data_IF_321733617733
#
_entry.id   IF_321733617733
#
_cell.length_a   1.000
_cell.length_b   1.000
_cell.length_c   1.000
_cell.angle_alpha   90.00
_cell.angle_beta   90.00
_cell.angle_gamma   90.00
#
_symmetry.space_group_name_H-M   'P 1'
#
loop_
_entity.id
_entity.type
_entity.pdbx_description
1 polymer ?
#
# COMPACT_ATOMS: atom_id res chain seq x y z
N UNK A 1 28.44 -34.45 -46.82
CA UNK A 1 29.65 -33.79 -47.47
C UNK A 1 29.59 -32.89 -48.40
N UNK A 2 29.83 -31.66 -47.75
CA UNK A 2 29.66 -30.07 -48.58
C UNK A 2 30.30 -29.05 -48.22
N UNK A 3 31.56 -28.43 -48.83
CA UNK A 3 32.37 -27.62 -47.88
C UNK A 3 31.59 -26.23 -48.17
N UNK A 4 31.38 -24.95 -47.59
CA UNK A 4 31.52 -23.88 -48.04
C UNK A 4 32.30 -23.03 -47.10
N UNK A 5 33.69 -22.11 -47.85
CA UNK A 5 34.42 -21.27 -47.25
C UNK A 5 33.59 -20.04 -47.31
N UNK A 6 35.12 -19.09 -46.51
CA UNK A 6 34.83 -17.23 -46.51
C UNK A 6 33.98 -16.55 -45.67
N UNK A 7 34.31 -15.88 -45.45
CA UNK A 7 35.61 -15.26 -45.30
C UNK A 7 34.69 -13.96 -44.15
N UNK A 8 36.11 -13.50 -43.24
CA UNK A 8 35.79 -12.67 -42.05
C UNK A 8 35.99 -11.11 -42.63
N UNK A 9 35.42 -10.11 -42.55
CA UNK A 9 35.76 -8.77 -42.53
C UNK A 9 34.90 -8.20 -41.59
N UNK A 10 35.81 -7.04 -40.77
CA UNK A 10 35.16 -6.46 -40.17
C UNK A 10 35.20 -5.18 -40.47
N UNK A 11 33.98 -4.11 -40.62
CA UNK A 11 33.98 -3.28 -40.63
C UNK A 11 33.84 -1.96 -39.80
N UNK A 12 35.24 -1.66 -39.16
CA UNK A 12 35.51 -0.08 -38.61
C UNK A 12 34.32 1.04 -38.77
N UNK A 13 33.56 1.76 -38.05
CA UNK A 13 32.78 2.77 -37.96
C UNK A 13 33.80 3.25 -36.94
N UNK A 14 34.36 4.50 -37.66
CA UNK A 14 34.74 6.07 -36.63
C UNK A 14 33.67 6.78 -36.87
N UNK A 15 33.14 7.10 -35.65
CA UNK A 15 32.14 8.04 -34.86
C UNK A 15 32.80 8.68 -34.23
N UNK A 16 32.49 10.66 -34.93
CA UNK A 16 32.82 11.43 -34.64
C UNK A 16 32.79 11.98 -33.31
N UNK A 17 33.90 12.20 -32.85
CA UNK A 17 33.81 13.26 -30.91
C UNK A 17 32.80 14.25 -31.33
N UNK A 18 31.68 14.64 -30.26
CA UNK A 18 30.73 16.12 -30.01
C UNK A 18 31.54 16.39 -28.75
N UNK A 19 31.52 17.57 -28.68
CA UNK A 19 31.71 18.26 -27.70
C UNK A 19 30.60 18.10 -26.67
N UNK A 20 31.65 18.06 -25.20
CA UNK A 20 30.73 17.99 -24.04
C UNK A 20 30.33 19.27 -23.67
N UNK A 21 28.64 19.46 -23.74
CA UNK A 21 27.96 20.57 -23.06
C UNK A 21 28.20 20.42 -21.65
N UNK A 22 28.65 20.98 -20.98
CA UNK A 22 28.64 21.44 -19.40
C UNK A 22 27.48 21.94 -18.84
N UNK A 23 26.46 20.98 -18.54
CA UNK A 23 25.33 21.08 -18.02
C UNK A 23 25.59 21.41 -16.60
N UNK A 24 25.75 22.88 -16.17
CA UNK A 24 25.61 23.59 -14.95
C UNK A 24 24.84 23.02 -13.79
N UNK A 25 25.03 22.09 -13.20
CA UNK A 25 24.54 21.39 -12.33
C UNK A 25 23.67 22.50 -11.22
N UNK A 26 23.05 23.16 -11.40
CA UNK A 26 21.83 23.97 -10.26
C UNK A 26 21.45 23.13 -9.72
N UNK A 27 22.10 22.67 -8.48
CA UNK A 27 21.54 22.46 -7.04
C UNK A 27 20.80 23.07 -6.62
N UNK A 28 19.42 23.42 -6.83
CA UNK A 28 18.69 24.12 -6.00
C UNK A 28 18.28 22.68 -4.70
N UNK A 29 19.21 22.99 -3.23
CA UNK A 29 18.62 22.55 -2.60
C UNK A 29 17.12 23.60 -2.23
N UNK A 30 16.69 22.86 -2.34
CA UNK A 30 15.14 22.39 -1.20
C UNK A 30 15.51 22.31 0.09
N UNK A 31 15.83 23.43 0.82
CA UNK A 31 15.48 23.14 2.61
C UNK A 31 14.08 22.95 2.22
N UNK A 32 13.75 21.55 2.11
CA UNK A 32 12.57 21.12 2.51
C UNK A 32 12.79 21.22 4.25
N UNK A 33 12.25 22.22 4.68
CA UNK A 33 12.07 22.21 6.31
C UNK A 33 10.43 20.87 6.22
N UNK A 34 11.14 19.92 6.11
CA UNK A 34 10.07 18.36 6.33
C UNK A 34 10.06 18.86 8.15
N UNK A 35 9.23 20.02 8.57
CA UNK A 35 8.58 19.97 9.88
C UNK A 35 8.14 18.14 10.14
N UNK A 36 8.99 17.26 10.31
CA UNK A 36 8.46 15.89 10.59
C UNK A 36 8.44 16.29 12.14
N UNK A 37 7.21 16.15 13.00
CA UNK A 37 6.86 16.75 14.26
C UNK A 37 7.14 14.84 14.95
N UNK A 38 8.52 15.20 14.63
CA UNK A 38 9.19 13.43 15.37
C UNK A 38 8.70 14.30 17.18
N UNK A 39 7.41 13.46 17.49
CA UNK A 39 7.33 13.53 19.03
C UNK A 39 8.34 12.28 19.64
N UNK A 40 9.45 13.53 20.28
CA UNK A 40 10.79 12.29 20.83
C UNK A 40 9.58 11.77 21.85
N UNK A 41 9.90 10.67 22.00
CA UNK A 41 9.62 9.63 23.02
C UNK A 41 10.50 9.46 24.61
N UNK A 42 10.43 10.75 24.86
CA UNK A 42 11.51 10.65 25.57
C UNK A 42 10.64 9.70 26.70
N UNK A 43 12.06 8.73 27.18
CA UNK A 43 11.92 7.49 27.96
C UNK A 43 11.73 7.64 29.49
N UNK A 44 10.35 8.40 29.40
CA UNK A 44 10.50 8.74 30.99
C UNK A 44 9.34 7.42 31.88
N UNK A 45 8.95 6.61 31.90
CA UNK A 45 8.37 5.73 32.55
C UNK A 45 6.62 5.63 33.05
N UNK A 46 5.96 6.66 32.28
CA UNK A 46 4.86 7.36 32.59
C UNK A 46 3.98 7.09 31.64
N UNK A 47 2.87 6.32 31.06
CA UNK A 47 2.20 6.29 30.42
C UNK A 47 1.62 7.93 30.20
N UNK A 48 1.97 8.54 28.71
CA UNK A 48 1.18 9.73 28.88
C UNK A 48 0.13 9.93 28.64
N UNK A 49 -0.64 11.08 29.02
CA UNK A 49 -2.22 11.03 28.92
C UNK A 49 -2.07 12.31 27.94
N UNK A 50 -3.40 12.39 27.02
CA UNK A 50 -3.58 13.24 26.19
C UNK A 50 -3.83 14.55 26.52
N UNK A 51 -3.83 14.71 27.96
CA UNK A 51 -4.14 15.99 28.73
C UNK A 51 -2.69 16.73 28.68
N UNK A 52 -1.90 15.44 29.01
CA UNK A 52 -0.12 15.77 29.21
C UNK A 52 0.62 17.03 28.19
N UNK A 53 -0.14 16.32 26.88
CA UNK A 53 0.48 16.47 25.63
C UNK A 53 -0.15 17.93 25.01
N UNK A 54 -0.86 17.47 24.68
CA UNK A 54 -2.11 18.59 24.05
C UNK A 54 -3.41 18.76 24.99
N UNK A 55 -3.69 19.22 26.10
CA UNK A 55 -4.29 19.44 26.77
C UNK A 55 -5.94 19.87 26.32
N UNK A 56 -5.72 20.79 25.29
CA UNK A 56 -6.76 21.05 24.61
C UNK A 56 -7.69 20.49 23.28
N UNK A 57 -6.70 19.28 23.28
CA UNK A 57 -7.34 18.35 22.37
C UNK A 57 -8.61 17.31 22.07
N UNK A 58 -9.57 17.58 21.50
CA UNK A 58 -11.14 17.15 21.17
C UNK A 58 -11.23 16.64 20.28
N UNK A 59 -12.51 15.77 20.11
CA UNK A 59 -13.10 14.85 19.01
C UNK A 59 -12.27 14.05 18.57
N UNK A 60 -11.65 14.07 17.36
CA UNK A 60 -10.75 13.21 16.46
C UNK A 60 -9.60 13.59 16.87
N UNK A 61 -8.70 15.22 16.78
CA UNK A 61 -7.57 14.62 17.35
C UNK A 61 -7.10 14.12 18.50
N UNK A 62 -8.20 14.02 19.56
CA UNK A 62 -7.88 13.83 20.90
C UNK A 62 -7.74 12.28 20.59
N UNK A 63 -8.68 11.42 20.19
CA UNK A 63 -8.42 10.03 19.45
C UNK A 63 -7.80 9.80 19.03
N UNK A 64 -6.87 10.59 18.02
CA UNK A 64 -5.48 10.28 17.32
C UNK A 64 -3.77 10.25 17.77
N UNK A 65 -4.18 11.13 19.08
CA UNK A 65 -3.42 11.51 19.98
C UNK A 65 -3.03 10.63 20.70
N UNK A 66 -4.47 9.97 21.52
CA UNK A 66 -4.42 8.90 22.54
C UNK A 66 -4.21 7.55 21.97
N UNK A 67 -4.42 7.56 20.82
CA UNK A 67 -3.87 5.88 19.94
C UNK A 67 -2.43 5.94 19.68
N UNK A 68 -1.88 7.00 19.18
CA UNK A 68 -0.39 7.39 19.06
C UNK A 68 0.15 7.08 20.20
N UNK A 69 0.23 7.95 21.62
CA UNK A 69 0.34 7.96 22.64
C UNK A 69 0.60 6.03 23.44
N UNK A 70 -0.73 5.39 23.39
CA UNK A 70 -0.80 4.16 23.17
C UNK A 70 -0.35 3.39 22.54
N UNK A 71 0.80 3.42 21.65
CA UNK A 71 1.66 2.87 20.24
C UNK A 71 0.63 1.93 19.59
N UNK A 72 -0.46 2.63 19.31
CA UNK A 72 -1.74 2.10 18.41
C UNK A 72 -1.92 2.53 16.98
N UNK A 73 -2.05 1.71 16.02
CA UNK A 73 -2.80 2.85 14.85
C UNK A 73 -3.98 2.63 15.07
N UNK A 74 -5.01 3.89 14.69
CA UNK A 74 -6.71 3.45 14.86
C UNK A 74 -7.07 3.16 13.66
N UNK A 75 -6.37 2.66 12.05
CA UNK A 75 -6.72 2.73 10.79
C UNK A 75 -5.60 1.58 10.45
N UNK A 76 -4.95 0.50 11.64
CA UNK A 76 -4.09 -0.22 11.25
C UNK A 76 -4.99 -1.30 10.12
N UNK A 77 -6.34 -1.58 10.09
CA UNK A 77 -7.03 -2.57 9.00
C UNK A 77 -6.95 -1.77 7.78
N UNK A 78 -6.58 -0.86 7.18
CA UNK A 78 -6.45 -0.39 6.07
C UNK A 78 -5.37 -0.29 5.32
N UNK A 79 -4.49 -1.43 6.20
CA UNK A 79 -3.43 -2.13 4.99
C UNK A 79 -2.80 -2.97 5.18
N UNK A 80 -3.84 -3.61 4.56
CA UNK A 80 -3.70 -4.96 4.78
C UNK A 80 -2.30 -5.83 3.92
N UNK A 81 -1.67 -6.54 4.86
CA UNK A 81 -0.30 -7.03 4.48
C UNK A 81 -0.75 -8.41 4.92
N UNK A 82 0.18 -9.04 3.70
CA UNK A 82 -0.06 -10.88 3.97
C UNK A 82 0.95 -11.39 2.90
N UNK A 83 0.74 -12.82 2.74
CA UNK A 83 1.36 -13.43 1.52
C UNK A 83 0.29 -13.43 0.35
N UNK A 84 0.88 -14.19 -0.89
CA UNK A 84 0.03 -14.21 -1.90
C UNK A 84 -0.89 -15.30 -1.46
N UNK A 85 -2.39 -14.66 -1.95
CA UNK A 85 -3.66 -15.39 -1.32
C UNK A 85 -4.17 -16.76 -2.54
N UNK A 86 -3.89 -17.73 -1.96
CA UNK A 86 -4.46 -19.19 -2.40
C UNK A 86 -5.71 -19.46 -2.29
N UNK A 87 -6.22 -20.73 -3.26
CA UNK A 87 -7.45 -20.88 -2.91
C UNK A 87 -7.79 -21.96 -1.44
N UNK A 88 -6.82 -22.66 -0.93
CA UNK A 88 -7.05 -23.09 0.36
C UNK A 88 -6.24 -22.09 1.39
N UNK A 89 -5.84 -20.52 1.50
CA UNK A 89 -5.47 -20.13 2.54
C UNK A 89 -5.36 -18.63 1.41
N UNK A 90 -5.98 -17.83 1.63
CA UNK A 90 -7.11 -16.83 0.81
C UNK A 90 -6.30 -15.51 1.75
N UNK A 91 -6.24 -14.36 0.60
CA UNK A 91 -5.37 -13.07 1.35
C UNK A 91 -6.57 -12.48 2.65
N UNK A 92 -6.79 -12.50 3.69
CA UNK A 92 -7.17 -12.10 4.72
C UNK A 92 -7.49 -10.36 4.72
N UNK A 93 -8.15 -9.79 3.78
CA UNK A 93 -8.52 -8.46 4.11
C UNK A 93 -9.91 -7.76 5.30
N UNK A 94 -9.45 -7.39 6.82
CA UNK A 94 -9.95 -7.10 7.44
C UNK A 94 -11.09 -5.72 7.26
N UNK A 95 -12.28 -5.74 7.25
CA UNK A 95 -13.53 -4.77 7.24
C UNK A 95 -14.37 -4.12 8.71
N UNK A 96 -14.92 -3.52 8.12
CA UNK A 96 -15.68 -2.69 9.75
C UNK A 96 -17.16 -2.89 9.23
N UNK A 97 -17.18 -2.89 8.29
CA UNK A 97 -18.78 -3.33 7.74
C UNK A 97 -18.50 -4.88 6.47
N UNK A 98 -20.09 -5.62 6.35
CA UNK A 98 -19.85 -6.78 5.19
C UNK A 98 -19.37 -6.69 4.13
N UNK A 99 -18.80 -5.01 3.39
CA UNK A 99 -18.32 -5.21 2.43
C UNK A 99 -17.06 -4.37 2.25
N UNK A 100 -15.99 -4.61 1.54
CA UNK A 100 -15.34 -3.76 1.53
C UNK A 100 -14.43 -3.29 -0.13
N UNK A 101 -14.31 -2.07 -0.30
CA UNK A 101 -13.40 -2.16 -1.40
C UNK A 101 -11.68 -2.63 -1.74
N UNK A 102 -11.52 -3.08 -2.34
CA UNK A 102 -9.78 -3.80 -2.11
C UNK A 102 -9.26 -3.68 -3.88
N UNK A 103 -8.29 -3.49 -3.59
CA UNK A 103 -7.10 -3.42 -4.61
C UNK A 103 -6.17 -3.99 -4.60
N UNK A 104 -5.81 -5.00 -6.05
CA UNK A 104 -5.00 -5.70 -6.02
C UNK A 104 -4.02 -5.41 -6.62
N UNK A 105 -2.91 -4.88 -6.70
CA UNK A 105 -1.71 -4.71 -7.22
C UNK A 105 -0.97 -6.04 -8.14
N UNK A 106 -1.04 -7.08 -7.90
CA UNK A 106 -0.64 -8.49 -8.57
C UNK A 106 0.24 -8.65 -7.12
N UNK A 107 1.62 -9.70 -7.15
CA UNK A 107 2.29 -10.24 -6.68
C UNK A 107 4.02 -10.02 -7.18
N UNK A 108 4.84 -10.58 -6.93
CA UNK A 108 5.99 -9.88 -7.18
C UNK A 108 6.37 -10.69 -8.28
N UNK A 109 7.29 -10.04 -9.33
CA UNK A 109 7.49 -10.91 -10.42
C UNK A 109 6.90 -10.62 -11.60
N UNK A 110 6.31 -11.77 -12.07
CA UNK A 110 5.36 -12.26 -13.50
C UNK A 110 3.90 -11.57 -13.62
N UNK A 111 3.53 -11.87 -11.96
CA UNK A 111 2.39 -11.31 -11.52
C UNK A 111 1.80 -10.35 -11.10
N UNK A 112 2.83 -9.19 -11.22
CA UNK A 112 2.61 -7.35 -10.96
C UNK A 112 1.78 -7.42 -12.27
N UNK A 113 0.41 -6.56 -11.68
CA UNK A 113 0.01 -5.78 -13.08
C UNK A 113 -0.78 -4.86 -12.39
N UNK A 114 -1.25 -3.91 -12.98
CA UNK A 114 -2.18 -2.39 -12.90
C UNK A 114 -3.37 -2.72 -11.84
N UNK A 115 -3.27 -1.48 -10.43
CA UNK A 115 -4.75 -2.48 -9.91
C UNK A 115 -6.02 -2.71 -10.56
N UNK A 116 -6.29 -4.06 -9.74
CA UNK A 116 -8.05 -4.45 -9.90
C UNK A 116 -8.52 -3.56 -8.47
N UNK A 117 -9.41 -2.99 -8.91
CA UNK A 117 -10.73 -2.43 -7.61
C UNK A 117 -11.69 -3.51 -8.13
N UNK A 118 -12.05 -3.98 -6.52
CA UNK A 118 -13.06 -5.01 -6.91
C UNK A 118 -14.02 -4.41 -5.33
N UNK A 119 -15.40 -5.04 -5.35
CA UNK A 119 -16.26 -5.44 -3.97
C UNK A 119 -16.02 -6.52 -3.55
N UNK A 120 -15.27 -6.91 -2.32
CA UNK A 120 -14.86 -8.21 -1.48
C UNK A 120 -15.98 -7.57 -0.43
N UNK A 121 -16.85 -8.97 -0.38
CA UNK A 121 -18.32 -9.12 -0.02
C UNK A 121 -18.08 -10.48 1.23
N UNK A 122 -18.46 -10.55 2.46
CA UNK A 122 -18.49 -11.09 3.41
C UNK A 122 -19.16 -12.53 3.25
N UNK A 123 -18.44 -13.92 3.14
CA UNK A 123 -18.48 -14.94 3.14
C UNK A 123 -18.60 -15.38 1.45
N UNK A 124 -17.59 -14.91 0.66
CA UNK A 124 -17.57 -14.65 -0.81
C UNK A 124 -16.09 -14.56 -0.98
N UNK A 125 -15.42 -15.40 -1.48
CA UNK A 125 -14.28 -15.58 -2.21
C UNK A 125 -14.10 -14.49 -3.20
N UNK A 126 -13.45 -13.74 -3.38
CA UNK A 126 -12.99 -13.63 -5.07
C UNK A 126 -11.69 -13.84 -5.05
N UNK A 127 -11.38 -14.21 -6.62
CA UNK A 127 -10.31 -14.36 -7.56
C UNK A 127 -10.10 -13.11 -8.09
N UNK A 128 -8.23 -12.83 -8.54
CA UNK A 128 -8.48 -11.94 -8.93
C UNK A 128 -7.99 -12.18 -10.59
N UNK A 129 -8.75 -11.55 -11.49
CA UNK A 129 -8.85 -11.75 -12.83
C UNK A 129 -7.66 -12.08 -13.65
N UNK A 130 -6.31 -11.07 -12.71
CA UNK A 130 -4.75 -11.15 -13.84
C UNK A 130 -3.95 -12.11 -13.04
N UNK A 131 -3.89 -11.58 -11.91
CA UNK A 131 -3.19 -12.81 -10.99
C UNK A 131 -3.26 -14.26 -10.22
N UNK A 132 -4.55 -14.45 -10.03
CA UNK A 132 -5.27 -15.04 -9.59
C UNK A 132 -4.97 -15.10 -7.82
N UNK A 133 -5.18 -14.23 -7.43
CA UNK A 133 -4.56 -14.31 -5.80
C UNK A 133 -6.33 -14.26 -5.45
N UNK A 134 -6.66 -15.06 -4.41
CA UNK A 134 -7.55 -15.25 -3.49
C UNK A 134 -7.91 -14.68 -2.39
N UNK A 135 -8.92 -13.72 -2.35
CA UNK A 135 -9.18 -13.09 -1.20
C UNK A 135 -10.58 -13.31 0.06
N UNK A 136 -10.24 -13.28 0.42
CA UNK A 136 -11.59 -13.63 1.70
C UNK A 136 -11.52 -12.18 3.13
N UNK A 137 -12.94 -12.02 3.18
CA UNK A 137 -13.20 -10.67 4.04
C UNK A 137 -13.53 -11.38 5.33
N UNK A 138 -12.68 -10.59 6.24
CA UNK A 138 -12.57 -10.25 7.71
C UNK A 138 -13.44 -9.70 8.74
N UNK A 139 -14.46 -9.45 9.04
CA UNK A 139 -15.59 -8.31 9.54
C UNK A 139 -14.78 -7.99 11.07
N UNK A 140 -14.10 -7.06 11.37
CA UNK A 140 -13.68 -6.79 12.71
C UNK A 140 -14.51 -5.87 13.48
N UNK A 141 -15.65 -4.99 13.39
CA UNK A 141 -16.68 -4.30 13.47
C UNK A 141 -17.92 -4.49 13.51
N UNK A 142 -18.97 -4.18 13.47
CA UNK A 142 -20.38 -4.30 13.83
C UNK A 142 -20.85 -4.81 12.13
N UNK A 143 -20.11 -4.99 11.28
CA UNK A 143 -20.89 -5.44 10.37
C UNK A 143 -22.21 -4.52 9.31
N UNK A 144 -22.58 -5.29 8.55
CA UNK A 144 -23.83 -4.43 8.01
C UNK A 144 -22.98 -3.83 6.53
N UNK A 145 -24.37 -3.34 6.03
CA UNK A 145 -23.76 -2.33 4.73
C UNK A 145 -23.46 -1.19 5.09
N UNK A 146 -22.62 -0.61 4.38
CA UNK A 146 -21.80 0.70 4.49
C UNK A 146 -22.73 2.03 4.36
N UNK A 147 -23.87 1.90 3.34
CA UNK A 147 -24.63 3.26 3.61
C UNK A 147 -26.25 3.41 4.55
N UNK A 148 -25.86 2.21 5.38
CA UNK A 148 -27.41 1.74 6.70
C UNK A 148 -28.26 1.73 5.80
N UNK A 149 -28.55 1.17 4.44
CA UNK A 149 -29.53 0.39 3.70
C UNK A 149 -29.67 -1.15 3.91
N UNK A 150 -30.51 -1.21 5.65
CA UNK A 150 -30.93 -2.45 5.85
C UNK A 150 -31.74 -3.35 5.07
N UNK A 151 -32.18 -4.32 4.72
CA UNK A 151 -33.10 -5.30 4.02
C UNK A 151 -34.34 -5.42 4.83
N UNK A 152 -35.22 -3.92 4.56
CA UNK A 152 -36.15 -3.52 4.51
C UNK A 152 -37.26 -4.84 3.45
N UNK A 153 -36.87 -6.01 3.56
CA UNK A 153 -37.52 -7.02 2.91
C UNK A 153 -38.86 -7.71 3.79
N UNK A 154 -39.63 -6.88 3.17
CA UNK A 154 -41.55 -7.11 4.09
C UNK A 154 -41.71 -8.19 3.37
N UNK A 155 -42.21 -9.21 4.65
CA UNK A 155 -42.66 -9.96 4.03
C UNK A 155 -44.30 -10.46 3.83
#
# INVERSE_FOLDING_TARGET
MWRRLFSSNLKSLTATSHPRSASTAFRFATAATATTRLLTTQSGGSIKRVEDVVPIATGHEREEIQAQLQGRDILEIDHPEGPFGTKEAPAIVKSYYDRRIVGCPGGEGEDEHDVVWFWLEKGKHFECPVCTQYFELEVVGPGGDPYGHGDHSHH
#
